data_IF_680094416926
#
_entry.id   IF_680094416926
#
_cell.length_a   1.000
_cell.length_b   1.000
_cell.length_c   1.000
_cell.angle_alpha   90.00
_cell.angle_beta   90.00
_cell.angle_gamma   90.00
#
_symmetry.space_group_name_H-M   'P 1'
#
loop_
_entity.id
_entity.type
_entity.pdbx_description
1 polymer ?
#
# COMPACT_ATOMS: atom_id res chain seq x y z
N UNK A 1 -4.36 -4.69 13.43
CA UNK A 1 -5.63 -3.61 12.73
C UNK A 1 -4.00 -2.84 13.05
N UNK A 2 -4.34 -1.80 11.81
CA UNK A 2 -3.31 -0.12 12.08
C UNK A 2 -3.84 0.68 12.85
N UNK A 3 -3.09 1.37 14.01
CA UNK A 3 -3.50 2.33 15.10
C UNK A 3 -4.86 2.90 14.47
N UNK A 4 -4.18 3.83 13.35
CA UNK A 4 -4.82 5.20 12.87
C UNK A 4 -5.54 5.95 13.73
N UNK A 5 -4.19 6.76 14.75
CA UNK A 5 -4.86 7.77 15.28
C UNK A 5 -5.34 8.53 15.18
N UNK A 6 -4.40 9.03 13.56
CA UNK A 6 -4.60 10.90 13.38
C UNK A 6 -5.26 10.38 11.45
N UNK A 7 -5.77 11.82 11.34
CA UNK A 7 -6.38 11.82 9.53
C UNK A 7 -6.20 13.56 9.51
N UNK A 8 -6.09 13.36 8.49
CA UNK A 8 -6.05 14.88 7.75
C UNK A 8 -7.34 15.18 7.61
N UNK A 9 -7.78 16.10 7.64
CA UNK A 9 -9.13 16.57 6.75
C UNK A 9 -9.20 18.07 6.28
N UNK A 10 -9.85 18.35 5.52
CA UNK A 10 -9.83 19.84 4.82
C UNK A 10 -10.72 20.87 5.66
N UNK A 11 -10.22 21.95 6.34
CA UNK A 11 -11.14 23.14 7.12
C UNK A 11 -11.74 24.26 6.28
N UNK A 12 -12.10 24.63 6.55
CA UNK A 12 -13.41 25.71 6.20
C UNK A 12 -12.10 26.97 5.40
N UNK A 13 -11.46 27.06 5.95
CA UNK A 13 -10.06 28.20 5.67
C UNK A 13 -9.64 27.98 4.30
N UNK A 14 -9.93 28.32 3.23
CA UNK A 14 -8.70 28.10 2.17
C UNK A 14 -7.86 28.96 1.93
N UNK A 15 -6.82 29.23 3.13
CA UNK A 15 -6.06 30.38 3.74
C UNK A 15 -4.62 29.59 3.10
N UNK A 16 -3.39 29.47 2.04
CA UNK A 16 -2.18 28.93 2.07
C UNK A 16 -1.30 28.42 3.46
N UNK A 17 -0.94 26.78 3.49
CA UNK A 17 -0.79 26.14 5.06
C UNK A 17 -1.62 26.14 5.69
N UNK A 18 -3.11 26.57 5.51
CA UNK A 18 -4.18 26.29 6.93
C UNK A 18 -5.53 25.53 6.19
N UNK A 19 -5.52 25.14 4.75
CA UNK A 19 -6.69 24.87 4.03
C UNK A 19 -7.26 22.86 4.61
N UNK A 20 -5.87 22.21 5.37
CA UNK A 20 -6.06 21.03 5.91
C UNK A 20 -5.31 21.04 7.24
N UNK A 21 -6.22 20.40 7.95
CA UNK A 21 -5.91 19.85 9.48
C UNK A 21 -5.63 18.29 10.26
N UNK A 22 -4.71 18.27 10.67
CA UNK A 22 -4.87 17.38 11.49
C UNK A 22 -5.88 16.70 12.78
N UNK A 23 -6.72 15.83 13.05
CA UNK A 23 -7.47 15.87 14.05
C UNK A 23 -7.34 13.92 14.10
N UNK A 24 -7.71 13.98 14.95
CA UNK A 24 -7.77 12.65 16.15
C UNK A 24 -8.91 11.32 15.30
N UNK A 25 -8.46 10.42 15.29
CA UNK A 25 -9.31 9.45 14.38
C UNK A 25 -10.90 9.45 15.67
N UNK A 26 -11.75 9.16 15.83
CA UNK A 26 -12.69 8.27 16.64
C UNK A 26 -12.30 6.78 16.89
N UNK A 27 -12.59 6.04 18.16
CA UNK A 27 -12.20 4.86 18.59
C UNK A 27 -12.99 4.08 17.83
N UNK A 28 -14.07 3.92 17.21
CA UNK A 28 -14.32 3.21 16.33
C UNK A 28 -14.18 3.24 14.86
N UNK A 29 -14.00 4.22 14.13
CA UNK A 29 -12.98 4.45 12.98
C UNK A 29 -11.99 3.46 12.99
N UNK A 30 -11.11 3.46 14.34
CA UNK A 30 -9.52 2.99 14.63
C UNK A 30 -9.80 1.61 14.43
N UNK A 31 -11.10 0.85 15.23
CA UNK A 31 -10.91 -0.70 15.34
C UNK A 31 -11.85 -1.03 13.84
N UNK A 32 -12.05 -0.16 12.73
CA UNK A 32 -12.66 -0.80 11.80
C UNK A 32 -11.63 -0.73 10.70
N UNK A 33 -12.12 -1.12 9.48
CA UNK A 33 -10.78 -1.38 8.90
C UNK A 33 -11.22 0.21 7.49
N UNK A 34 -10.68 0.41 6.69
CA UNK A 34 -10.54 1.70 6.21
C UNK A 34 -11.47 1.87 4.70
N UNK A 35 -11.22 0.52 4.42
CA UNK A 35 -11.82 0.03 2.87
C UNK A 35 -12.18 -1.41 3.20
N UNK A 36 -13.15 -1.53 2.40
CA UNK A 36 -14.09 -2.87 2.11
C UNK A 36 -12.75 -3.72 1.16
N UNK A 37 -13.68 -5.45 1.58
CA UNK A 37 -12.87 -6.76 0.79
C UNK A 37 -12.80 -6.40 -0.72
N UNK A 38 -13.75 -5.44 -1.61
CA UNK A 38 -14.43 -5.28 -2.45
C UNK A 38 -13.46 -4.05 -3.21
N UNK A 39 -13.36 -2.90 -2.65
CA UNK A 39 -12.26 -2.12 -2.63
C UNK A 39 -10.91 -2.10 -2.86
N UNK A 40 -10.33 -3.09 -1.87
CA UNK A 40 -9.48 -3.73 -2.10
C UNK A 40 -9.00 -4.37 -2.92
N UNK A 41 -10.04 -5.48 -3.36
CA UNK A 41 -9.90 -5.85 -5.12
C UNK A 41 -9.82 -5.10 -5.96
N UNK A 42 -11.03 -4.38 -6.37
CA UNK A 42 -10.63 -3.52 -6.80
C UNK A 42 -9.07 -2.96 -7.20
N UNK A 43 -8.88 -2.14 -5.83
CA UNK A 43 -7.09 -1.76 -6.37
C UNK A 43 -6.20 -2.62 -6.61
N UNK A 44 -6.11 -3.94 -6.06
CA UNK A 44 -5.33 -5.00 -6.90
C UNK A 44 -5.46 -4.69 -8.51
N UNK A 45 -6.73 -4.63 -8.52
CA UNK A 45 -6.48 -4.48 -10.30
C UNK A 45 -6.37 -3.35 -11.12
N UNK A 46 -6.17 -2.27 -10.16
CA UNK A 46 -5.48 -1.04 -10.44
C UNK A 46 -3.86 -1.26 -10.70
N UNK A 47 -3.62 -1.65 -9.68
CA UNK A 47 -2.26 -1.82 -9.11
C UNK A 47 -1.86 -2.95 -10.48
N UNK A 48 -2.55 -4.26 -10.72
CA UNK A 48 -1.49 -5.10 -11.62
C UNK A 48 -1.74 -4.38 -13.22
N UNK A 49 -2.77 -3.81 -13.40
CA UNK A 49 -2.66 -2.83 -14.67
C UNK A 49 -1.84 -1.68 -14.62
N UNK A 50 -1.38 -0.84 -13.97
CA UNK A 50 -0.52 -0.06 -13.82
C UNK A 50 1.18 -0.84 -13.78
N UNK A 51 1.19 -2.30 -13.13
CA UNK A 51 2.49 -2.83 -13.22
C UNK A 51 2.47 -3.08 -15.05
N UNK A 52 1.74 -4.06 -15.14
CA UNK A 52 1.66 -4.30 -16.84
C UNK A 52 1.84 -3.22 -17.66
N UNK A 53 1.30 -2.18 -17.43
CA UNK A 53 1.73 -0.89 -18.33
C UNK A 53 2.92 -0.47 -18.73
N UNK A 54 3.65 -0.08 -17.32
CA UNK A 54 5.14 0.81 -16.98
C UNK A 54 6.39 -1.01 -17.20
N UNK A 55 5.29 -2.14 -16.98
CA UNK A 55 6.27 -3.61 -16.96
C UNK A 55 7.80 -3.48 -15.95
N UNK A 56 7.43 -2.94 -14.82
CA UNK A 56 7.73 -3.36 -13.60
C UNK A 56 7.23 -2.79 -12.32
N UNK A 57 7.75 -3.13 -11.26
CA UNK A 57 6.93 -2.38 -10.39
C UNK A 57 6.98 -1.15 -10.09
N UNK A 58 5.75 -0.95 -9.24
CA UNK A 58 5.36 0.25 -8.90
C UNK A 58 4.97 0.65 -7.45
N UNK A 59 5.14 1.88 -7.38
CA UNK A 59 4.50 2.57 -6.02
C UNK A 59 3.58 3.33 -6.46
N UNK A 60 2.30 3.14 -5.86
CA UNK A 60 0.93 3.67 -6.28
C UNK A 60 0.57 4.49 -5.23
N UNK A 61 0.10 5.81 -5.12
CA UNK A 61 -1.08 6.46 -4.19
C UNK A 61 -2.18 6.68 -4.84
N UNK A 62 -2.77 6.25 -4.19
CA UNK A 62 -4.57 6.27 -4.16
C UNK A 62 -5.56 6.86 -3.21
N UNK A 63 -6.77 7.50 -3.47
CA UNK A 63 -7.81 7.87 -2.52
C UNK A 63 -8.88 7.43 -3.42
N UNK A 64 -10.05 7.02 -1.85
CA UNK A 64 -11.42 6.75 -1.99
C UNK A 64 -11.67 8.36 -1.94
N UNK A 65 -12.69 8.91 -2.89
CA UNK A 65 -13.48 10.02 -2.99
C UNK A 65 -14.31 9.78 -1.74
N UNK A 66 -14.89 11.17 -0.65
CA UNK A 66 -15.70 10.62 -0.07
C UNK A 66 -17.39 11.40 -0.32
N UNK A 67 -17.41 11.66 -1.54
CA UNK A 67 -18.87 11.94 -1.73
C UNK A 67 -19.16 11.17 -2.94
N UNK A 68 -18.33 10.58 -3.96
CA UNK A 68 -19.08 9.52 -4.77
C UNK A 68 -18.35 7.58 -4.34
N UNK A 69 -17.45 7.69 -3.51
CA UNK A 69 -17.22 6.45 -3.01
C UNK A 69 -16.00 5.94 -4.02
N UNK A 70 -15.57 6.65 -5.43
CA UNK A 70 -14.80 5.94 -5.76
C UNK A 70 -13.45 6.01 -5.79
N UNK A 71 -12.78 4.93 -6.17
CA UNK A 71 -11.63 4.58 -5.92
C UNK A 71 -10.37 5.74 -6.81
N UNK A 72 -9.73 6.60 -6.99
CA UNK A 72 -8.43 7.62 -7.92
C UNK A 72 -7.34 7.17 -7.88
N UNK A 73 -6.18 6.59 -8.65
CA UNK A 73 -4.95 6.90 -9.02
C UNK A 73 -4.54 8.55 -8.57
N UNK A 74 -4.10 8.73 -7.34
CA UNK A 74 -3.02 10.15 -7.61
C UNK A 74 -1.76 10.20 -8.11
N UNK A 75 -0.62 9.15 -8.07
CA UNK A 75 0.35 8.83 -8.45
C UNK A 75 1.10 7.50 -8.56
N UNK A 76 1.63 7.47 -9.82
CA UNK A 76 2.34 6.46 -9.75
C UNK A 76 3.68 6.41 -9.96
N UNK A 77 4.72 5.41 -9.23
CA UNK A 77 6.36 6.01 -9.44
C UNK A 77 6.82 4.27 -9.14
N UNK A 78 8.14 4.01 -10.57
CA UNK A 78 8.66 2.87 -10.03
C UNK A 78 9.31 3.02 -8.91
N UNK A 79 8.97 1.66 -8.11
CA UNK A 79 9.92 0.98 -6.16
C UNK A 79 10.89 1.52 -6.89
N UNK A 80 11.25 1.65 -5.83
CA UNK A 80 12.82 1.98 -5.86
C UNK A 80 13.66 2.13 -4.82
N UNK A 81 13.05 0.79 -3.77
CA UNK A 81 14.04 0.38 -2.91
C UNK A 81 14.80 -0.72 -2.97
N UNK A 82 14.26 -1.63 -4.49
CA UNK A 82 14.76 -3.19 -4.33
C UNK A 82 15.75 -3.57 -5.60
N UNK A 83 15.84 -2.06 -6.42
CA UNK A 83 16.68 -1.93 -7.31
C UNK A 83 18.36 -1.74 -6.94
N UNK A 84 18.31 -1.14 -5.32
CA UNK A 84 19.61 -1.42 -4.67
C UNK A 84 19.70 -2.88 -3.76
N UNK A 85 19.06 -3.80 -3.90
CA UNK A 85 19.19 -4.82 -3.44
C UNK A 85 20.19 -5.64 -4.50
N UNK A 86 20.04 -5.78 -5.84
CA UNK A 86 20.30 -6.52 -7.01
C UNK A 86 21.81 -6.37 -6.77
N UNK A 87 22.80 -5.80 -6.06
CA UNK A 87 23.86 -5.04 -6.58
C UNK A 87 24.44 -5.98 -5.24
N UNK A 88 23.90 -6.42 -3.90
CA UNK A 88 24.16 -7.36 -2.86
C UNK A 88 23.57 -8.34 -2.88
N UNK A 89 23.94 -9.48 -3.26
CA UNK A 89 23.18 -11.04 -3.24
C UNK A 89 23.17 -11.03 -1.74
N UNK A 90 22.49 -10.47 -0.97
CA UNK A 90 22.41 -11.45 0.44
C UNK A 90 21.37 -12.83 0.47
N UNK A 91 21.93 -13.48 0.15
CA UNK A 91 21.20 -15.13 0.53
C UNK A 91 20.64 -15.40 1.81
N UNK A 92 19.53 -14.40 2.30
CA UNK A 92 18.49 -15.35 3.12
C UNK A 92 18.08 -16.48 3.47
N UNK A 93 19.07 -16.97 4.35
CA UNK A 93 18.29 -18.59 4.23
C UNK A 93 17.34 -18.35 6.08
N UNK A 94 15.93 -18.82 5.23
CA UNK A 94 15.20 -19.10 6.53
C UNK A 94 15.03 -20.73 7.07
N UNK A 95 15.51 -21.06 7.87
CA UNK A 95 15.01 -22.16 8.20
C UNK A 95 13.95 -22.18 8.95
N UNK A 96 12.67 -23.19 8.50
CA UNK A 96 10.82 -23.66 8.99
C UNK A 96 11.26 -24.41 9.84
N UNK A 97 11.57 -24.52 11.13
CA UNK A 97 11.26 -25.62 12.10
C UNK A 97 9.98 -26.20 12.04
N UNK A 98 9.73 -27.34 11.10
CA UNK A 98 8.44 -28.29 10.74
C UNK A 98 9.15 -29.07 10.00
N UNK A 99 9.10 -30.29 9.97
CA UNK A 99 9.63 -31.49 9.25
C UNK A 99 10.09 -31.49 7.91
N UNK A 100 10.77 -31.89 7.63
CA UNK A 100 11.54 -32.12 6.04
C UNK A 100 10.08 -32.71 5.17
N UNK A 101 10.08 -31.30 4.05
CA UNK A 101 10.28 -32.96 2.74
C UNK A 101 11.40 -32.14 1.52
N UNK A 102 11.11 -33.25 0.72
CA UNK A 102 12.73 -33.52 -0.18
C UNK A 102 12.25 -31.89 -0.90
N UNK A 103 13.62 -31.68 -1.59
CA UNK A 103 13.78 -31.00 -2.35
C UNK A 103 12.91 -30.09 -3.24
N UNK A 104 12.08 -29.04 -2.79
CA UNK A 104 11.44 -28.02 -3.79
C UNK A 104 12.26 -26.78 -4.11
N UNK A 105 12.30 -26.81 -5.47
CA UNK A 105 13.15 -25.55 -5.75
C UNK A 105 12.25 -24.69 -5.81
N UNK A 106 13.28 -23.59 -4.34
CA UNK A 106 13.22 -22.50 -3.84
C UNK A 106 12.89 -21.20 -5.40
N UNK A 107 11.46 -21.37 -5.59
CA UNK A 107 11.12 -20.03 -6.71
C UNK A 107 10.98 -18.88 -5.78
N UNK A 108 12.06 -17.47 -6.31
CA UNK A 108 12.14 -16.75 -5.34
C UNK A 108 10.33 -15.97 -5.36
N UNK A 109 9.68 -15.59 -4.35
CA UNK A 109 8.31 -15.30 -3.75
C UNK A 109 8.98 -13.79 -4.17
N UNK A 110 8.79 -13.45 -5.22
CA UNK A 110 8.04 -11.62 -4.91
C UNK A 110 7.48 -11.41 -4.20
N UNK A 111 8.31 -10.94 -3.04
CA UNK A 111 7.18 -10.43 -2.18
C UNK A 111 6.75 -9.02 -2.70
N UNK A 112 5.51 -8.82 -3.33
CA UNK A 112 4.72 -7.73 -3.89
C UNK A 112 4.49 -6.71 -2.65
N UNK A 113 4.99 -6.15 -2.46
CA UNK A 113 5.13 -4.94 -1.48
C UNK A 113 3.77 -4.16 -2.18
N UNK A 114 2.73 -4.13 -2.14
CA UNK A 114 1.65 -2.86 -2.12
C UNK A 114 2.09 -2.43 -0.70
N UNK A 115 2.55 -1.47 -0.74
CA UNK A 115 2.13 -0.27 0.54
C UNK A 115 0.93 1.03 0.20
N UNK A 116 -0.37 0.35 0.79
CA UNK A 116 -1.39 1.47 0.26
C UNK A 116 -0.83 2.18 1.28
N UNK A 117 -0.43 3.72 1.13
CA UNK A 117 -1.04 4.78 1.92
C UNK A 117 -2.48 5.65 1.93
N UNK A 118 -3.02 5.77 2.65
CA UNK A 118 -4.19 6.63 2.82
C UNK A 118 -3.47 7.70 3.19
N UNK A 119 -3.83 8.94 2.24
CA UNK A 119 -3.55 10.16 2.22
C UNK A 119 -5.03 10.73 3.38
#
# INVERSE_FOLDING_TARGET
MGSKHIKMIFTDKAEAGKSVTNVEVPEEDRNRFSITDEEITELAHYALTIEKHYGRPMDIEWGRDGLDGKLYILQARPETVKSQEEGSRNLRRYAINGEKPSCAKVVPSVKKSVRARCA
#
